data_IF_485825473975
#
_entry.id   IF_485825473975
#
_cell.length_a   1.000
_cell.length_b   1.000
_cell.length_c   1.000
_cell.angle_alpha   90.00
_cell.angle_beta   90.00
_cell.angle_gamma   90.00
#
_symmetry.space_group_name_H-M   'P 1'
#
loop_
_entity.id
_entity.type
_entity.pdbx_description
1 polymer ?
#
# COMPACT_ATOMS: atom_id res chain seq x y z
N UNK A 1 -30.85 -19.61 21.31
CA UNK A 1 -30.03 -18.24 21.19
C UNK A 1 -28.35 -19.64 20.74
N UNK A 2 -27.90 -19.11 19.38
CA UNK A 2 -26.77 -20.19 19.47
C UNK A 2 -25.55 -19.42 19.53
N UNK A 3 -24.79 -19.52 20.69
CA UNK A 3 -23.48 -18.73 20.58
C UNK A 3 -23.14 -19.48 19.27
N UNK A 4 -22.54 -18.41 18.20
CA UNK A 4 -21.23 -18.42 17.34
C UNK A 4 -20.07 -18.45 17.79
N UNK A 5 -19.74 -19.87 17.82
CA UNK A 5 -18.65 -20.39 18.20
C UNK A 5 -17.49 -19.23 17.24
N UNK A 6 -16.69 -18.85 17.77
CA UNK A 6 -15.61 -18.34 17.25
C UNK A 6 -14.83 -19.01 15.83
N UNK A 7 -14.99 -18.58 14.67
CA UNK A 7 -14.20 -19.28 13.51
C UNK A 7 -12.64 -19.78 14.43
N UNK A 8 -12.14 -19.19 14.76
CA UNK A 8 -11.04 -19.66 15.17
C UNK A 8 -10.71 -20.67 16.09
N UNK A 9 -12.15 -21.07 16.31
CA UNK A 9 -12.12 -22.05 17.42
C UNK A 9 -13.10 -23.46 16.78
N UNK A 10 -13.32 -23.31 15.65
CA UNK A 10 -13.72 -24.33 14.71
C UNK A 10 -12.61 -24.50 13.31
N UNK A 11 -12.00 -24.27 13.08
CA UNK A 11 -10.99 -23.84 11.90
C UNK A 11 -9.71 -22.73 12.02
N UNK A 12 -8.71 -23.16 12.34
CA UNK A 12 -8.40 -22.60 13.10
C UNK A 12 -7.08 -21.86 11.19
N UNK A 13 -7.27 -22.52 9.91
CA UNK A 13 -6.87 -22.41 8.83
C UNK A 13 -7.53 -21.73 7.97
N UNK A 14 -9.01 -21.58 8.05
CA UNK A 14 -10.54 -20.63 7.92
C UNK A 14 -9.98 -19.33 8.21
N UNK A 15 -9.78 -19.25 9.51
CA UNK A 15 -8.98 -18.24 10.14
C UNK A 15 -8.13 -17.10 10.12
N UNK A 16 -7.17 -18.23 9.82
CA UNK A 16 -5.93 -17.37 9.51
C UNK A 16 -5.98 -17.06 7.68
N UNK A 17 -6.70 -17.46 6.73
CA UNK A 17 -7.22 -17.11 5.30
C UNK A 17 -8.00 -15.67 5.22
N UNK A 18 -9.11 -15.89 6.21
CA UNK A 18 -9.51 -14.59 6.75
C UNK A 18 -9.01 -13.21 6.75
N UNK A 19 -7.48 -13.34 7.45
CA UNK A 19 -7.12 -12.56 8.48
C UNK A 19 -5.97 -11.88 7.17
N UNK A 20 -5.51 -12.90 6.02
CA UNK A 20 -4.83 -12.61 5.12
C UNK A 20 -5.35 -11.81 4.36
N UNK A 21 -6.64 -12.14 4.01
CA UNK A 21 -7.33 -11.34 2.58
C UNK A 21 -7.56 -10.23 3.86
N UNK A 22 -8.34 -10.03 5.01
CA UNK A 22 -8.31 -8.84 5.50
C UNK A 22 -7.09 -7.53 5.59
N UNK A 23 -5.91 -8.36 6.06
CA UNK A 23 -4.82 -7.85 5.72
C UNK A 23 -4.27 -6.78 4.43
N UNK A 24 -4.44 -7.76 3.35
CA UNK A 24 -4.23 -7.64 2.01
C UNK A 24 -5.17 -6.67 1.59
N UNK A 25 -5.93 -6.32 1.89
CA UNK A 25 -7.26 -5.58 1.66
C UNK A 25 -6.88 -4.30 2.07
N UNK A 26 -6.14 -4.17 3.72
CA UNK A 26 -5.92 -3.28 3.98
C UNK A 26 -4.29 -2.68 3.40
N UNK A 27 -3.69 -3.37 2.96
CA UNK A 27 -2.33 -2.60 2.45
C UNK A 27 -2.29 -2.30 0.84
N UNK A 28 -3.35 -3.19 0.57
CA UNK A 28 -3.72 -2.22 -1.20
C UNK A 28 -4.12 -0.70 -1.10
N UNK A 29 -4.62 -0.44 -0.27
CA UNK A 29 -5.01 0.90 0.10
C UNK A 29 -3.84 2.05 -0.04
N UNK A 30 -2.75 1.36 0.38
CA UNK A 30 -2.03 2.43 1.14
C UNK A 30 -1.09 3.28 -0.07
N UNK A 31 -0.98 2.76 -1.17
CA UNK A 31 -0.27 4.45 -2.27
C UNK A 31 -1.66 5.05 -2.38
N UNK A 32 -2.67 4.52 -2.69
CA UNK A 32 -3.61 5.87 -3.07
C UNK A 32 -3.95 6.27 -1.69
N UNK A 33 -4.42 6.26 -0.53
CA UNK A 33 -4.57 6.90 0.45
C UNK A 33 -3.06 8.29 0.59
N UNK A 34 -1.60 7.82 0.51
CA UNK A 34 -0.74 8.32 0.52
C UNK A 34 -0.41 9.36 -0.95
N UNK A 35 -0.68 8.74 -1.78
CA UNK A 35 -1.47 10.06 -2.97
C UNK A 35 -2.29 11.12 -2.27
N UNK A 36 -3.46 10.69 -2.64
CA UNK A 36 -4.64 11.72 -2.46
C UNK A 36 -4.31 12.60 -1.45
N UNK A 37 -3.78 12.57 -0.09
CA UNK A 37 -3.12 13.00 0.79
C UNK A 37 -2.49 13.83 0.50
N UNK A 38 -1.36 14.00 -0.23
CA UNK A 38 -0.21 14.63 -0.62
C UNK A 38 -0.85 16.20 -1.84
N UNK A 39 -1.63 15.37 -2.76
CA UNK A 39 -2.76 15.83 -3.83
C UNK A 39 -3.48 17.21 -2.83
N UNK A 40 -4.33 16.43 -2.20
CA UNK A 40 -5.25 17.37 -1.58
C UNK A 40 -4.64 18.59 -0.71
N UNK A 41 -3.37 17.97 0.21
CA UNK A 41 -2.47 19.52 0.34
C UNK A 41 -2.07 20.37 -0.76
N UNK A 42 -1.46 19.79 -1.73
CA UNK A 42 -1.35 20.61 -3.08
C UNK A 42 -2.42 21.54 -3.41
N UNK A 43 -3.31 21.13 -3.44
CA UNK A 43 -4.58 22.09 -3.87
C UNK A 43 -4.74 23.11 -3.01
N UNK A 44 -5.08 22.77 -1.71
CA UNK A 44 -5.25 23.31 -0.53
C UNK A 44 -4.47 24.69 -0.55
N UNK A 45 -3.28 24.54 -1.61
CA UNK A 45 -2.02 25.37 -0.98
C UNK A 45 -2.12 26.55 -2.27
N UNK A 46 -2.46 25.62 -3.45
CA UNK A 46 -2.82 27.01 -4.69
C UNK A 46 -4.12 27.54 -4.67
N UNK A 47 -4.75 26.79 -3.80
CA UNK A 47 -6.49 27.96 -3.89
C UNK A 47 -6.36 29.22 -3.48
N UNK A 48 -5.11 28.95 -1.66
CA UNK A 48 -4.62 30.12 -1.13
C UNK A 48 -3.82 30.83 -1.32
N UNK A 49 -3.39 30.74 -2.14
CA UNK A 49 -1.88 30.99 -2.90
C UNK A 49 -2.58 32.87 -4.21
N UNK A 50 -3.65 31.82 -4.92
CA UNK A 50 -4.56 32.99 -5.33
C UNK A 50 -5.23 33.49 -4.97
N UNK A 51 -5.39 34.14 -3.09
CA UNK A 51 -5.96 35.12 -2.72
C UNK A 51 -5.11 36.47 -2.10
N UNK A 52 -4.01 35.88 -2.02
CA UNK A 52 -2.79 37.34 -1.98
C UNK A 52 -2.28 37.70 -3.54
N UNK A 53 -3.11 39.01 -3.78
CA UNK A 53 -2.18 40.19 -4.51
C UNK A 53 -1.57 40.91 -3.23
N UNK A 54 -0.11 40.27 -3.65
CA UNK A 54 0.71 41.20 -3.97
C UNK A 54 2.46 40.07 -4.24
N UNK A 55 3.05 40.33 -4.97
CA UNK A 55 4.12 39.71 -5.56
C UNK A 55 5.22 40.05 -5.02
N UNK A 56 5.67 39.66 -4.21
CA UNK A 56 7.54 40.25 -4.16
C UNK A 56 8.29 38.84 -4.76
N UNK A 57 8.79 39.28 -5.79
CA UNK A 57 9.71 38.53 -6.85
C UNK A 57 11.09 38.45 -6.03
N UNK A 58 11.42 37.04 -5.95
CA UNK A 58 12.97 36.31 -5.31
C UNK A 58 12.78 34.99 -4.87
N UNK A 59 13.55 34.02 -5.38
CA UNK A 59 13.66 32.35 -4.79
C UNK A 59 12.23 31.53 -5.49
N UNK A 60 13.18 30.69 -5.89
CA UNK A 60 12.22 29.29 -7.06
C UNK A 60 10.81 29.55 -5.94
N UNK A 61 9.95 28.77 -7.07
CA UNK A 61 8.59 28.32 -6.34
C UNK A 61 8.15 27.16 -5.71
N UNK A 62 9.68 26.19 -5.49
CA UNK A 62 9.71 24.94 -5.08
C UNK A 62 9.90 25.37 -3.23
N UNK A 63 11.21 26.78 -3.41
CA UNK A 63 12.01 26.58 -1.96
C UNK A 63 11.03 27.01 -0.78
N UNK A 64 9.91 27.91 -1.33
CA UNK A 64 9.08 28.86 -0.45
C UNK A 64 7.81 27.99 -0.07
N UNK A 65 7.56 26.61 -0.23
CA UNK A 65 6.12 25.39 0.25
C UNK A 65 6.32 25.39 1.62
N UNK A 66 5.45 25.75 2.70
CA UNK A 66 5.28 25.71 3.74
C UNK A 66 4.65 24.34 3.81
N UNK A 67 4.84 23.50 4.43
CA UNK A 67 4.21 22.21 4.97
C UNK A 67 2.88 22.42 5.44
N UNK A 68 2.28 22.45 5.08
CA UNK A 68 0.74 22.73 5.73
C UNK A 68 -0.03 21.65 6.47
N UNK A 69 -0.31 22.02 7.56
CA UNK A 69 -0.79 21.09 9.04
C UNK A 69 -2.26 21.13 8.44
N UNK A 70 -2.81 20.26 7.43
CA UNK A 70 -3.88 20.27 7.61
C UNK A 70 -4.53 18.70 8.22
N UNK A 71 -5.93 18.89 8.54
CA UNK A 71 -5.94 17.37 9.02
C UNK A 71 -6.06 16.10 8.13
N UNK A 72 -5.80 15.99 6.73
CA UNK A 72 -5.20 15.19 5.85
C UNK A 72 -3.64 15.00 5.95
N UNK A 73 -3.29 16.03 5.87
CA UNK A 73 -1.47 15.70 6.10
C UNK A 73 -1.15 14.79 7.39
N UNK A 74 -2.27 15.60 8.72
CA UNK A 74 -1.94 14.89 9.64
C UNK A 74 -1.90 13.12 9.39
N UNK A 75 -3.01 13.17 8.83
CA UNK A 75 -3.26 11.63 8.83
C UNK A 75 -2.63 10.71 7.73
N UNK A 76 -2.03 11.11 7.15
CA UNK A 76 -1.26 10.75 5.97
C UNK A 76 0.42 10.38 6.38
N UNK A 77 0.89 11.54 7.46
CA UNK A 77 2.15 11.18 8.08
C UNK A 77 1.50 10.39 9.33
N UNK A 78 0.85 10.28 10.07
CA UNK A 78 0.47 9.12 10.89
C UNK A 78 0.14 7.41 10.28
N UNK A 79 -0.08 7.36 9.15
CA UNK A 79 -0.11 6.07 8.41
C UNK A 79 1.10 5.76 7.98
N UNK A 80 1.94 7.48 7.36
CA UNK A 80 3.79 6.48 7.08
C UNK A 80 4.19 6.36 8.14
N UNK A 81 3.95 7.47 9.85
CA UNK A 81 4.64 6.91 10.47
C UNK A 81 4.91 5.80 11.37
N UNK A 82 3.22 5.23 11.18
CA UNK A 82 2.98 3.87 11.37
C UNK A 82 3.29 2.39 10.80
N UNK A 83 3.31 2.24 9.08
CA UNK A 83 3.64 1.79 8.27
C UNK A 83 4.87 1.66 8.74
N UNK A 84 5.75 3.04 8.71
CA UNK A 84 7.30 2.66 8.76
C UNK A 84 7.58 1.59 10.35
N UNK A 85 7.52 1.82 11.54
CA UNK A 85 6.72 0.95 12.69
C UNK A 85 6.71 -0.26 12.57
N UNK A 86 5.46 -0.37 11.78
CA UNK A 86 5.05 -1.85 11.14
C UNK A 86 6.01 -2.52 10.36
N UNK A 87 6.89 -2.17 9.52
CA UNK A 87 7.64 -2.63 8.70
C UNK A 87 9.31 -2.68 9.11
N UNK A 88 9.85 -2.04 10.32
CA UNK A 88 10.77 -2.15 10.78
C UNK A 88 10.25 -3.33 11.96
N UNK A 89 9.35 -3.58 12.84
CA UNK A 89 9.11 -4.74 13.63
C UNK A 89 8.92 -6.14 13.17
N UNK A 90 8.06 -5.91 11.70
CA UNK A 90 7.59 -7.03 10.80
C UNK A 90 9.27 -7.63 9.94
N UNK A 91 9.93 -6.71 9.77
CA UNK A 91 11.64 -6.87 8.97
C UNK A 91 12.39 -8.12 10.46
N UNK A 92 12.47 -7.04 11.37
CA UNK A 92 13.25 -7.62 12.71
C UNK A 92 12.42 -9.13 13.28
N UNK A 93 11.67 -9.00 13.03
CA UNK A 93 10.70 -10.85 13.53
C UNK A 93 11.29 -11.91 12.64
N UNK A 94 10.86 -11.39 11.08
CA UNK A 94 11.27 -12.33 10.42
C UNK A 94 12.27 -12.29 9.30
N UNK A 95 13.42 -11.55 9.97
CA UNK A 95 15.01 -11.79 9.76
C UNK A 95 15.17 -11.50 8.48
N UNK A 96 14.29 -10.74 7.55
CA UNK A 96 14.09 -10.25 6.27
C UNK A 96 14.02 -8.66 5.92
N UNK A 97 14.92 -8.27 4.68
CA UNK A 97 14.65 -6.43 5.36
C UNK A 97 12.99 -6.22 3.84
N UNK A 98 13.09 -5.42 5.08
CA UNK A 98 12.00 -4.39 4.88
C UNK A 98 12.47 -3.30 4.28
N UNK A 99 11.15 -2.73 2.68
CA UNK A 99 11.95 -1.56 2.54
C UNK A 99 12.32 -0.36 3.30
N UNK A 100 13.15 0.78 3.36
CA UNK A 100 13.57 1.33 4.04
C UNK A 100 13.09 2.95 3.74
N UNK A 101 11.60 3.00 4.27
CA UNK A 101 10.92 4.35 4.34
C UNK A 101 11.51 5.50 4.48
N UNK A 102 11.50 6.40 3.78
CA UNK A 102 12.61 7.55 4.65
C UNK A 102 11.42 8.39 5.94
N UNK A 103 12.67 8.72 6.69
CA UNK A 103 12.23 9.35 8.63
C UNK A 103 11.22 10.33 8.20
N UNK A 104 10.86 10.82 7.15
CA UNK A 104 9.90 11.95 6.93
C UNK A 104 8.81 11.58 5.45
N UNK A 105 7.58 12.11 5.90
CA UNK A 105 6.84 11.27 4.64
C UNK A 105 7.58 12.97 3.49
N UNK A 106 7.63 12.08 1.94
CA UNK A 106 8.05 12.85 1.16
C UNK A 106 6.84 13.44 0.27
N UNK A 107 7.56 14.00 -1.14
CA UNK A 107 6.58 14.53 -1.48
C UNK A 107 4.82 13.24 -2.04
N UNK A 108 4.00 13.33 -2.44
CA UNK A 108 3.05 12.91 -2.96
C UNK A 108 3.86 11.74 -4.15
N UNK A 109 4.87 12.17 -4.91
CA UNK A 109 4.95 10.56 -6.21
C UNK A 109 5.92 9.95 -5.42
N UNK A 110 6.64 10.73 -4.93
CA UNK A 110 7.65 9.42 -4.01
C UNK A 110 7.09 8.86 -3.11
N UNK A 111 6.37 9.14 -2.07
CA UNK A 111 5.20 8.93 -1.10
C UNK A 111 4.64 7.29 -1.46
N UNK A 112 4.00 7.46 -2.77
CA UNK A 112 3.54 6.37 -3.58
C UNK A 112 4.16 5.57 -4.21
N UNK A 113 5.33 5.88 -4.58
CA UNK A 113 6.69 4.87 -5.06
C UNK A 113 7.12 3.81 -3.45
N UNK A 114 7.23 4.48 -2.85
CA UNK A 114 7.14 4.19 -0.93
C UNK A 114 6.10 3.04 -0.73
N UNK A 115 4.87 3.51 -0.61
CA UNK A 115 3.96 2.43 -0.51
C UNK A 115 3.70 1.33 -1.16
N UNK A 116 3.89 1.45 -2.52
CA UNK A 116 4.19 0.32 -3.82
C UNK A 116 5.15 -1.12 -2.86
N UNK A 117 6.09 -0.15 -2.96
CA UNK A 117 7.23 -0.94 -2.52
C UNK A 117 6.74 -1.76 -1.37
N UNK A 118 6.09 -1.13 -0.11
CA UNK A 118 6.17 -1.33 1.15
C UNK A 118 4.44 -2.74 1.29
N UNK A 119 3.82 -2.10 0.01
CA UNK A 119 2.29 -3.19 -0.35
C UNK A 119 2.51 -4.44 -0.86
N UNK A 120 4.25 -4.39 -2.05
CA UNK A 120 4.70 -5.49 -2.93
C UNK A 120 4.89 -6.30 -1.59
N UNK A 121 6.18 -5.90 -0.54
CA UNK A 121 7.00 -6.40 0.65
C UNK A 121 6.05 -7.49 1.79
N UNK A 122 4.80 -6.51 2.19
CA UNK A 122 4.17 -7.22 3.04
C UNK A 122 3.33 -8.09 2.24
N UNK A 123 2.67 -7.92 1.33
CA UNK A 123 1.66 -9.14 0.41
C UNK A 123 2.85 -10.38 0.34
N UNK A 124 4.06 -10.30 0.11
CA UNK A 124 4.87 -11.46 -0.09
C UNK A 124 4.98 -11.95 1.12
N UNK A 125 4.88 -11.42 2.34
CA UNK A 125 5.54 -11.86 4.00
C UNK A 125 4.30 -12.20 4.43
N UNK A 126 3.08 -11.48 4.17
CA UNK A 126 1.95 -11.80 5.05
C UNK A 126 1.88 -12.98 5.66
N UNK A 127 1.85 -14.28 4.99
CA UNK A 127 1.90 -16.12 5.17
C UNK A 127 2.90 -15.86 6.72
N UNK A 128 3.79 -15.63 6.04
CA UNK A 128 4.86 -15.88 7.67
C UNK A 128 4.58 -14.71 8.76
N UNK A 129 4.19 -13.90 8.65
CA UNK A 129 3.78 -13.33 9.92
C UNK A 129 2.80 -13.82 10.87
N UNK A 130 3.39 -14.29 12.24
CA UNK A 130 2.49 -14.84 13.18
C UNK A 130 1.74 -13.44 14.02
N UNK A 131 1.12 -14.04 15.00
CA UNK A 131 0.37 -13.15 15.97
C UNK A 131 1.69 -13.13 16.90
N UNK A 132 2.15 -11.47 17.06
CA UNK A 132 3.20 -10.86 17.83
C UNK A 132 2.63 -9.56 18.51
N UNK A 133 2.09 -9.56 19.73
CA UNK A 133 1.73 -8.73 20.54
C UNK A 133 1.97 -7.03 19.87
N UNK A 134 3.48 -7.08 19.77
CA UNK A 134 4.07 -5.80 19.37
C UNK A 134 3.48 -5.31 17.76
N UNK A 135 3.22 -6.16 16.90
CA UNK A 135 2.83 -6.14 15.81
C UNK A 135 1.28 -5.69 15.33
N UNK A 136 1.03 -6.71 16.00
CA UNK A 136 -0.92 -7.00 16.29
C UNK A 136 -1.00 -5.19 16.42
N UNK A 137 -0.67 -4.74 17.43
CA UNK A 137 -1.10 -3.14 18.19
C UNK A 137 -0.82 -2.50 16.44
N UNK A 138 0.47 -2.23 15.98
CA UNK A 138 0.96 -1.76 15.23
C UNK A 138 -0.04 -2.01 13.85
N UNK A 139 -0.46 -3.08 13.65
CA UNK A 139 -1.65 -3.25 12.58
C UNK A 139 -3.15 -2.45 12.51
N UNK A 140 -3.48 -2.89 14.03
CA UNK A 140 -4.33 -2.64 14.48
C UNK A 140 -4.81 -1.01 14.28
N UNK A 141 -3.77 -0.22 14.94
CA UNK A 141 -3.53 1.28 14.59
C UNK A 141 -3.40 1.56 12.94
N UNK A 142 -2.68 1.16 12.04
CA UNK A 142 -2.44 1.04 11.10
C UNK A 142 -4.17 0.99 9.91
N UNK A 143 -4.30 -0.15 10.18
CA UNK A 143 -5.67 -0.37 9.68
C UNK A 143 -7.06 0.52 10.24
N UNK A 144 -7.10 1.15 10.98
CA UNK A 144 -7.84 2.47 11.59
C UNK A 144 -7.26 3.23 10.87
N UNK A 145 -5.88 3.80 10.81
CA UNK A 145 -5.87 5.16 10.07
C UNK A 145 -5.80 4.92 8.52
N UNK A 146 -5.92 3.46 8.09
CA UNK A 146 -6.62 3.69 6.38
C UNK A 146 -8.01 4.01 6.13
N UNK A 147 -8.66 2.86 6.95
CA UNK A 147 -10.16 3.45 6.90
C UNK A 147 -10.66 5.31 7.49
N UNK A 148 -10.19 5.24 8.14
CA UNK A 148 -9.83 6.74 8.44
C UNK A 148 -10.29 7.79 7.48
N UNK A 149 -8.53 6.97 6.20
CA UNK A 149 -8.59 8.06 5.62
C UNK A 149 -9.28 8.18 4.39
N UNK A 150 -9.54 6.82 3.88
CA UNK A 150 -9.95 6.34 2.78
C UNK A 150 -11.86 7.23 3.04
N UNK A 151 -12.40 6.98 4.35
CA UNK A 151 -13.79 7.87 4.53
C UNK A 151 -13.34 9.39 4.48
N UNK A 152 -12.26 9.95 4.85
CA UNK A 152 -12.21 11.24 4.73
C UNK A 152 -11.90 12.14 3.45
N UNK A 153 -11.24 11.09 2.64
CA UNK A 153 -10.73 11.59 1.20
C UNK A 153 -11.76 11.36 0.30
N UNK A 154 -12.70 10.39 0.49
CA UNK A 154 -13.90 10.36 -0.37
C UNK A 154 -13.04 9.19 -1.10
N UNK A 155 -12.29 8.54 -0.85
CA UNK A 155 -11.54 7.40 -1.75
C UNK A 155 -12.45 6.16 -1.83
N UNK A 156 -12.75 5.31 -2.86
CA UNK A 156 -13.18 4.09 -3.12
C UNK A 156 -11.85 3.38 -3.20
N UNK A 157 -12.82 2.18 -2.52
CA UNK A 157 -11.42 0.90 -1.86
C UNK A 157 -10.80 0.46 -2.84
N UNK A 158 -9.78 0.00 -3.31
CA UNK A 158 -9.03 -0.67 -4.42
C UNK A 158 -8.61 -1.98 -3.86
N UNK A 159 -8.60 -2.82 -5.08
CA UNK A 159 -9.00 -4.03 -3.86
C UNK A 159 -7.85 -4.73 -5.42
N UNK A 160 -6.75 -5.64 -4.54
CA UNK A 160 -6.14 -6.11 -5.60
C UNK A 160 -6.91 -7.12 -6.69
N UNK A 161 -6.60 -7.43 -8.13
CA UNK A 161 -7.18 -8.63 -8.49
C UNK A 161 -6.80 -10.15 -8.18
N UNK A 162 -7.64 -10.91 -7.97
CA UNK A 162 -8.12 -12.27 -7.49
C UNK A 162 -6.92 -12.66 -8.25
N UNK A 163 -5.85 -13.10 -7.76
CA UNK A 163 -4.51 -14.18 -8.85
C UNK A 163 -5.72 -15.72 -9.33
N UNK A 164 -5.01 -15.43 -10.82
CA UNK A 164 -5.12 -15.99 -11.42
C UNK A 164 -4.81 -17.90 -11.37
N UNK A 165 -5.68 -18.78 -11.46
CA UNK A 165 -5.29 -20.24 -11.54
C UNK A 165 -4.18 -20.82 -12.50
N UNK A 166 -3.30 -21.11 -11.82
CA UNK A 166 -2.37 -21.53 -11.87
C UNK A 166 -2.64 -23.12 -12.76
N UNK A 167 -2.31 -23.06 -13.89
CA UNK A 167 -2.35 -24.95 -14.67
C UNK A 167 -1.73 -25.69 -14.22
N UNK A 168 -0.63 -25.60 -14.02
CA UNK A 168 0.78 -26.04 -13.98
C UNK A 168 0.37 -26.67 -12.23
N UNK A 169 0.67 -26.21 -11.17
CA UNK A 169 0.36 -26.65 -9.78
C UNK A 169 -1.08 -26.62 -9.43
N UNK A 170 -1.67 -26.29 -9.87
CA UNK A 170 -2.94 -26.18 -9.47
C UNK A 170 -3.82 -25.13 -8.70
N UNK A 171 -2.78 -24.35 -8.22
CA UNK A 171 -3.21 -23.23 -7.18
C UNK A 171 -3.60 -22.18 -7.83
N UNK A 172 -4.74 -21.46 -7.02
CA UNK A 172 -4.62 -19.69 -7.21
C UNK A 172 -3.62 -18.89 -7.10
N UNK A 173 -2.73 -18.81 -7.77
CA UNK A 173 -1.28 -17.61 -7.62
C UNK A 173 -0.54 -17.22 -8.29
N UNK A 174 -1.41 -17.28 -9.77
CA UNK A 174 -0.75 -16.36 -10.62
C UNK A 174 -1.03 -15.19 -11.06
N UNK A 175 -0.06 -14.05 -10.38
CA UNK A 175 -0.18 -12.65 -9.97
C UNK A 175 0.07 -11.95 -11.67
N UNK A 176 -0.74 -11.12 -11.67
CA UNK A 176 -0.84 -10.48 -12.75
C UNK A 176 -0.61 -8.74 -12.56
N UNK A 177 0.78 -8.52 -13.27
CA UNK A 177 1.77 -7.62 -12.79
C UNK A 177 2.00 -7.29 -14.41
N UNK A 178 2.12 -5.26 -14.35
CA UNK A 178 2.76 -4.75 -15.37
C UNK A 178 4.53 -3.97 -15.48
N UNK A 179 5.47 -4.63 -15.84
CA UNK A 179 6.30 -4.69 -15.93
C UNK A 179 6.95 -3.63 -16.99
N UNK A 180 7.79 -2.26 -16.77
CA UNK A 180 8.15 -1.58 -17.74
C UNK A 180 9.10 -2.43 -18.91
N UNK A 181 8.72 -2.43 -20.13
CA UNK A 181 9.77 -3.13 -20.93
C UNK A 181 10.98 -2.45 -21.26
N UNK A 182 11.89 -2.98 -21.85
CA UNK A 182 12.92 -2.49 -22.59
C UNK A 182 12.63 -0.99 -23.13
N UNK A 183 11.74 -0.79 -24.32
CA UNK A 183 11.17 -0.12 -25.26
C UNK A 183 9.93 1.20 -24.51
N UNK A 184 9.87 1.40 -23.16
CA UNK A 184 8.93 1.59 -22.20
C UNK A 184 6.95 1.65 -22.40
N UNK A 185 7.37 0.00 -22.90
CA UNK A 185 5.74 0.02 -22.92
C UNK A 185 5.70 -0.95 -22.23
N UNK A 186 4.44 -0.90 -21.05
CA UNK A 186 4.15 -2.09 -20.24
C UNK A 186 4.32 -3.26 -20.62
N UNK A 187 5.07 -3.91 -20.29
CA UNK A 187 4.61 -6.07 -20.53
C UNK A 187 4.05 -6.62 -19.44
N UNK A 188 3.11 -6.91 -19.49
CA UNK A 188 2.04 -7.78 -18.93
C UNK A 188 3.17 -8.84 -18.24
N UNK A 189 3.62 -9.16 -16.89
CA UNK A 189 3.82 -10.12 -16.48
C UNK A 189 2.72 -11.03 -15.76
N UNK A 190 2.94 -12.64 -15.57
CA UNK A 190 2.12 -13.39 -15.02
C UNK A 190 2.70 -14.46 -14.36
N UNK A 191 2.83 -14.61 -12.99
CA UNK A 191 3.77 -16.07 -12.50
C UNK A 191 3.17 -16.33 -11.37
N UNK A 192 3.22 -17.63 -11.35
CA UNK A 192 2.46 -18.05 -9.97
C UNK A 192 3.46 -18.21 -8.59
N UNK A 193 3.40 -17.57 -7.24
CA UNK A 193 4.01 -17.40 -6.86
C UNK A 193 4.28 -18.05 -5.64
N UNK A 194 3.71 -19.38 -5.70
CA UNK A 194 3.52 -20.83 -5.39
C UNK A 194 4.52 -21.75 -6.06
N UNK A 195 4.85 -22.03 -7.32
CA UNK A 195 5.68 -22.92 -8.12
C UNK A 195 6.16 -22.12 -9.11
N UNK A 196 6.54 -20.65 -9.04
CA UNK A 196 6.81 -19.71 -9.70
C UNK A 196 7.33 -19.93 -11.73
N UNK A 197 6.29 -20.28 -12.06
CA UNK A 197 5.84 -20.70 -13.70
C UNK A 197 5.77 -19.19 -13.73
N UNK A 198 6.30 -19.13 -15.26
CA UNK A 198 5.36 -18.06 -16.00
C UNK A 198 4.44 -18.65 -16.79
N UNK A 199 3.50 -17.46 -16.76
CA UNK A 199 2.77 -17.78 -17.64
C UNK A 199 2.44 -16.35 -18.65
N UNK A 200 3.21 -15.28 -18.60
CA UNK A 200 3.57 -14.46 -19.85
C UNK A 200 2.91 -14.72 -20.93
N UNK A 201 2.04 -14.21 -21.75
CA UNK A 201 1.88 -14.70 -23.17
C UNK A 201 3.01 -13.83 -24.00
N UNK A 202 3.67 -14.57 -24.58
CA UNK A 202 4.84 -14.04 -25.44
C UNK A 202 4.14 -13.04 -26.60
N UNK A 203 4.78 -11.87 -26.84
CA UNK A 203 3.97 -10.92 -27.73
C UNK A 203 4.47 -11.39 -28.80
N UNK A 204 2.97 -11.87 -29.92
CA UNK A 204 2.98 -12.29 -31.12
C UNK A 204 3.17 -11.31 -32.13
N UNK A 205 4.66 -10.87 -32.63
CA UNK A 205 5.03 -10.34 -33.60
C UNK A 205 3.66 -10.26 -34.89
N UNK A 206 2.51 -9.40 -34.92
CA UNK A 206 1.88 -9.46 -35.97
C UNK A 206 2.89 -8.50 -37.02
N UNK A 207 2.84 -9.62 -38.10
CA UNK A 207 3.47 -9.32 -39.49
C UNK A 207 2.68 -8.40 -40.45
#
# INVERSE_FOLDING_TARGET
MSALVPTEAIDPDAARALWVEEFLWHVDQLPHVLEASGTIVMAARGVRAQQLTERVSGGGYYDNIPLGDGPESRNARAVWDTLRGYLVVASSRLGLESPQLPSRLPDAELAREWAYAANAWLSDVVHLIESWDDLDTLQGQLFRLIRRALHRLDLTAHRRARPEYCNRCGQHGVLVDWLDGPDGRSVLSKVCIVCRTDHTPTPTKES
#
